data_IF_515704869555
#
_entry.id   IF_515704869555
#
_cell.length_a   1.000
_cell.length_b   1.000
_cell.length_c   1.000
_cell.angle_alpha   90.00
_cell.angle_beta   90.00
_cell.angle_gamma   90.00
#
_symmetry.space_group_name_H-M   'P 1'
#
loop_
_entity.id
_entity.type
_entity.pdbx_description
1 polymer ?
#
# COMPACT_ATOMS: atom_id res chain seq x y z
N UNK A 1 17.44 1.69 -3.39
CA UNK A 1 18.05 2.31 -2.07
C UNK A 1 17.40 3.92 -1.87
N UNK A 2 17.53 4.46 -2.67
CA UNK A 2 17.35 5.77 -2.49
C UNK A 2 15.48 6.17 -1.67
N UNK A 3 14.79 4.78 -1.83
CA UNK A 3 13.39 5.09 -1.22
C UNK A 3 13.66 4.80 0.19
N UNK A 4 14.40 3.55 0.60
CA UNK A 4 14.59 3.04 1.93
C UNK A 4 15.06 3.84 3.02
N UNK A 5 15.49 4.73 3.02
CA UNK A 5 16.55 5.84 3.82
C UNK A 5 15.01 6.61 3.85
N UNK A 6 14.66 7.04 3.47
CA UNK A 6 13.37 8.01 3.12
C UNK A 6 11.99 7.34 3.91
N UNK A 7 11.23 6.28 3.55
CA UNK A 7 10.97 5.67 4.41
C UNK A 7 11.28 5.45 5.87
N UNK A 8 12.39 5.27 6.19
CA UNK A 8 13.02 5.45 7.66
C UNK A 8 12.90 6.53 8.60
N UNK A 9 13.21 7.65 7.68
CA UNK A 9 13.15 8.67 8.40
C UNK A 9 12.05 9.61 8.53
N UNK A 10 10.92 8.99 7.60
CA UNK A 10 9.32 9.22 7.92
C UNK A 10 8.65 8.32 9.12
N UNK A 11 9.33 6.89 9.03
CA UNK A 11 9.12 6.24 10.36
C UNK A 11 9.42 7.24 11.38
N UNK A 12 10.71 7.65 11.43
CA UNK A 12 11.70 8.18 13.09
C UNK A 12 10.62 9.03 13.07
N UNK A 13 10.47 9.76 12.08
CA UNK A 13 9.29 11.57 12.65
C UNK A 13 8.34 11.42 12.66
N UNK A 14 7.03 10.14 12.48
CA UNK A 14 6.05 9.55 12.81
C UNK A 14 6.19 8.93 14.01
N UNK A 15 7.15 8.68 14.40
CA UNK A 15 7.17 7.99 16.22
C UNK A 15 7.91 9.01 17.27
N UNK A 16 8.48 9.78 16.58
CA UNK A 16 9.33 11.65 17.64
C UNK A 16 8.09 11.91 17.65
N UNK A 17 6.96 12.30 16.56
CA UNK A 17 5.97 13.31 16.52
C UNK A 17 4.50 12.87 17.09
N UNK A 18 4.41 11.31 17.58
CA UNK A 18 3.40 10.49 17.78
C UNK A 18 2.07 11.12 16.76
N UNK A 19 2.21 10.80 15.57
CA UNK A 19 2.02 10.87 14.78
C UNK A 19 1.09 9.49 13.68
N UNK A 20 0.43 9.28 14.19
CA UNK A 20 -0.37 8.07 13.20
C UNK A 20 -0.17 8.20 11.69
N UNK A 21 0.59 7.25 11.11
CA UNK A 21 0.95 7.36 10.02
C UNK A 21 0.80 5.81 8.81
N UNK A 22 0.37 5.91 8.01
CA UNK A 22 -0.19 4.89 7.16
C UNK A 22 0.35 4.89 6.08
N UNK A 23 1.24 3.94 5.51
CA UNK A 23 1.44 3.58 3.94
C UNK A 23 0.52 2.81 3.43
N UNK A 24 -0.03 3.14 2.35
CA UNK A 24 -1.02 1.79 1.50
C UNK A 24 -0.15 1.34 0.18
N UNK A 25 0.17 0.32 0.52
CA UNK A 25 0.32 -0.46 -0.82
C UNK A 25 -0.99 -0.72 -1.36
N UNK A 26 -0.69 0.04 -3.13
CA UNK A 26 -2.30 -0.56 -3.61
C UNK A 26 -2.10 -1.66 -4.29
N UNK A 27 -3.45 -2.02 -4.18
CA UNK A 27 -3.45 -3.41 -4.92
C UNK A 27 -2.91 -3.47 -6.73
N UNK A 28 -2.45 -3.98 -7.11
CA UNK A 28 -1.85 -4.65 -7.98
C UNK A 28 -2.53 -5.65 -8.80
N UNK A 29 -2.29 -5.60 -10.52
CA UNK A 29 -3.01 -6.54 -11.21
C UNK A 29 -2.37 -7.85 -10.87
N UNK A 30 -2.84 -9.57 -10.72
CA UNK A 30 -2.49 -10.61 -10.63
C UNK A 30 -1.38 -10.86 -11.67
N UNK A 31 -1.52 -10.59 -12.66
CA UNK A 31 -0.30 -10.76 -13.71
C UNK A 31 0.91 -9.95 -13.04
N UNK A 32 1.09 -8.59 -12.75
CA UNK A 32 2.25 -7.99 -12.28
C UNK A 32 2.70 -8.98 -10.94
N UNK A 33 2.33 -9.36 -10.08
CA UNK A 33 2.86 -10.03 -8.95
C UNK A 33 3.51 -11.28 -9.26
N UNK A 34 2.48 -12.22 -10.33
CA UNK A 34 3.07 -13.51 -11.15
C UNK A 34 4.39 -13.45 -11.67
N UNK A 35 4.81 -12.29 -12.63
CA UNK A 35 5.67 -12.17 -13.14
C UNK A 35 6.86 -10.80 -12.13
N UNK A 36 6.85 -10.97 -11.04
CA UNK A 36 7.51 -10.24 -10.09
C UNK A 36 8.95 -11.66 -9.44
N UNK A 37 9.93 -11.21 -9.59
CA UNK A 37 11.14 -12.35 -8.57
C UNK A 37 10.72 -12.74 -7.79
N UNK A 38 10.56 -13.82 -7.35
CA UNK A 38 10.43 -13.73 -5.66
C UNK A 38 10.96 -13.42 -4.79
N UNK A 39 12.75 -13.37 -5.10
CA UNK A 39 13.81 -12.33 -4.62
C UNK A 39 13.15 -11.00 -3.75
N UNK A 40 12.49 -10.47 -4.89
CA UNK A 40 12.13 -8.70 -4.90
C UNK A 40 11.03 -8.90 -4.39
N UNK A 41 10.22 -9.74 -3.89
CA UNK A 41 9.13 -9.82 -3.23
C UNK A 41 9.36 -9.87 -2.05
N UNK A 42 9.81 -10.94 -1.85
CA UNK A 42 10.85 -11.20 -0.06
C UNK A 42 11.46 -10.20 0.05
N UNK A 43 12.54 -9.63 -0.47
CA UNK A 43 13.05 -8.02 -0.10
C UNK A 43 12.05 -6.97 0.03
N UNK A 44 10.92 -6.96 -0.77
CA UNK A 44 10.13 -5.70 -0.30
C UNK A 44 8.55 -5.96 0.74
N UNK A 45 8.79 -7.27 0.69
CA UNK A 45 7.82 -7.65 2.00
C UNK A 45 8.54 -7.51 3.31
N UNK A 46 10.03 -7.88 3.23
CA UNK A 46 10.74 -7.64 4.66
C UNK A 46 10.85 -6.44 5.15
N UNK A 47 10.97 -5.33 4.18
CA UNK A 47 11.53 -3.93 4.32
C UNK A 47 10.04 -3.43 4.78
N UNK A 48 8.80 -3.78 4.17
CA UNK A 48 7.86 -3.12 4.72
C UNK A 48 7.22 -3.73 6.21
N UNK A 49 7.36 -4.81 6.15
CA UNK A 49 7.07 -5.70 7.62
C UNK A 49 8.39 -4.66 8.63
N UNK A 50 9.60 -4.54 8.52
CA UNK A 50 10.45 -3.56 9.15
C UNK A 50 9.70 -2.23 10.16
N UNK A 51 9.04 -1.56 8.39
CA UNK A 51 8.51 -0.05 8.81
C UNK A 51 7.60 -0.17 9.99
N UNK A 52 6.76 -1.17 10.06
CA UNK A 52 5.68 -1.69 11.10
C UNK A 52 6.64 -0.62 12.43
N UNK A 53 5.28 -0.13 13.03
CA UNK A 53 6.14 0.33 14.76
C UNK A 53 4.62 1.21 15.42
N UNK A 54 4.49 1.96 16.23
CA UNK A 54 3.23 2.13 16.84
C UNK A 54 2.72 3.18 16.76
N UNK A 55 3.19 4.04 15.54
CA UNK A 55 2.64 5.36 15.27
C UNK A 55 2.70 4.85 13.53
N UNK A 56 3.94 4.16 13.35
CA UNK A 56 4.18 3.65 12.04
C UNK A 56 3.21 2.57 11.46
N UNK A 57 2.18 2.48 10.25
CA UNK A 57 1.39 1.38 9.76
C UNK A 57 1.60 1.16 8.51
N UNK A 58 1.47 -0.33 7.53
CA UNK A 58 1.55 -0.60 6.81
C UNK A 58 -0.07 -1.54 6.32
N UNK A 59 -0.48 -0.65 5.13
CA UNK A 59 -2.00 -1.14 4.84
C UNK A 59 -1.51 -1.88 3.73
N UNK A 60 -1.07 -3.52 3.39
CA UNK A 60 -0.82 -4.20 1.93
C UNK A 60 -2.20 -4.43 1.31
N UNK A 61 -2.40 -3.51 0.45
CA UNK A 61 -3.65 -4.58 -0.41
C UNK A 61 -2.91 -4.93 -1.89
N UNK A 62 -1.56 -5.07 -2.02
CA UNK A 62 -1.10 -5.75 -3.23
C UNK A 62 -1.53 -6.74 -3.75
N UNK A 63 -1.63 -8.03 -2.46
CA UNK A 63 -2.48 -9.01 -3.25
C UNK A 63 -3.85 -9.32 -2.89
N UNK A 64 -4.64 -8.24 -3.13
CA UNK A 64 -6.17 -8.23 -2.67
C UNK A 64 -6.69 -8.66 -4.01
N UNK A 65 -7.26 -9.71 -3.58
CA UNK A 65 -8.13 -10.93 -4.65
C UNK A 65 -9.54 -9.77 -5.17
N UNK A 66 -9.72 -9.10 -4.52
CA UNK A 66 -11.13 -8.34 -5.12
C UNK A 66 -10.37 -7.13 -6.51
N UNK A 67 -9.44 -7.09 -6.24
CA UNK A 67 -9.53 -6.42 -7.59
C UNK A 67 -8.92 -7.55 -8.93
N UNK A 68 -9.94 -6.59 -10.03
CA UNK A 68 -9.79 -7.53 -11.47
C UNK A 68 -8.87 -6.40 -12.71
N UNK A 69 -8.69 -7.31 -13.46
CA UNK A 69 -7.33 -6.71 -14.37
C UNK A 69 -8.19 -5.43 -15.23
N UNK A 70 -9.86 -5.23 -15.08
CA UNK A 70 -10.65 -4.01 -15.30
C UNK A 70 -10.51 -2.69 -14.73
N UNK A 71 -9.80 -3.08 -13.12
CA UNK A 71 -9.95 -1.97 -12.20
C UNK A 71 -8.34 -1.25 -12.85
N UNK A 72 -7.62 -1.97 -13.35
CA UNK A 72 -6.49 -0.93 -13.53
C UNK A 72 -6.27 -0.81 -15.31
N UNK A 73 -5.16 0.33 -15.13
CA UNK A 73 -4.80 1.51 -16.14
C UNK A 73 -3.69 0.47 -17.14
N UNK A 74 -2.72 -0.16 -16.28
CA UNK A 74 -1.65 -0.73 -16.77
C UNK A 74 -1.35 -1.73 -15.07
N UNK A 75 -0.27 -2.96 -15.23
CA UNK A 75 0.04 -3.70 -14.54
C UNK A 75 -0.05 -3.45 -12.97
N UNK A 76 0.47 -2.26 -12.42
CA UNK A 76 0.73 -1.73 -11.29
C UNK A 76 -0.38 -0.07 -10.74
N UNK A 77 -0.97 0.63 -11.85
CA UNK A 77 -1.95 1.69 -11.51
C UNK A 77 -3.46 1.32 -11.78
N UNK A 78 -3.91 1.88 -10.82
CA UNK A 78 -5.37 1.81 -10.73
C UNK A 78 -6.34 2.92 -12.03
N UNK A 79 -7.12 2.36 -12.47
CA UNK A 79 -8.12 3.10 -13.04
C UNK A 79 -9.16 3.85 -12.81
N UNK A 80 -10.08 4.80 -12.46
CA UNK A 80 -11.16 5.45 -12.49
C UNK A 80 -12.00 4.40 -11.44
N UNK A 81 -12.30 3.34 -12.25
CA UNK A 81 -12.98 2.14 -11.27
C UNK A 81 -12.53 1.86 -10.30
N UNK A 82 -11.18 1.26 -10.46
CA UNK A 82 -10.16 0.71 -9.35
C UNK A 82 -10.13 1.60 -8.41
N UNK A 83 -9.66 2.97 -8.43
CA UNK A 83 -9.46 3.84 -7.40
C UNK A 83 -11.38 3.94 -6.94
N UNK A 84 -12.27 4.15 -7.46
CA UNK A 84 -13.49 4.03 -6.37
C UNK A 84 -13.58 3.22 -5.68
N UNK A 85 -13.49 1.79 -5.98
CA UNK A 85 -13.41 0.43 -5.16
C UNK A 85 -12.15 1.05 -3.96
N UNK A 86 -11.20 0.63 -4.29
CA UNK A 86 -10.26 0.93 -2.94
C UNK A 86 -10.51 2.34 -1.96
N UNK A 87 -11.17 3.16 -2.62
CA UNK A 87 -11.78 4.37 -1.82
C UNK A 87 -12.49 3.33 -0.66
N UNK A 88 -13.55 2.72 -1.38
CA UNK A 88 -14.82 2.28 -0.97
C UNK A 88 -14.35 1.12 0.24
N UNK A 89 -13.11 0.34 0.07
CA UNK A 89 -12.55 -0.54 0.84
C UNK A 89 -12.10 0.33 2.06
N UNK A 90 -11.76 1.59 1.41
CA UNK A 90 -10.53 2.23 3.23
C UNK A 90 -11.84 2.48 3.12
N UNK A 91 -12.69 3.17 3.02
CA UNK A 91 -13.75 4.26 3.86
C UNK A 91 -14.17 2.63 5.25
N UNK A 92 -15.00 1.64 4.32
CA UNK A 92 -14.99 0.46 4.83
C UNK A 92 -14.25 -0.06 5.99
N UNK A 93 -12.82 0.07 6.26
CA UNK A 93 -11.96 -0.40 6.99
C UNK A 93 -12.25 1.16 8.08
N UNK A 94 -12.30 2.08 8.30
CA UNK A 94 -12.33 3.09 8.70
C UNK A 94 -10.96 4.34 8.22
N UNK A 95 -10.51 4.22 7.78
CA UNK A 95 -9.52 4.46 6.81
C UNK A 95 -9.61 5.93 6.69
N UNK A 96 -10.51 6.13 5.81
CA UNK A 96 -11.16 7.36 5.33
C UNK A 96 -12.79 7.84 5.86
N UNK A 97 -12.52 8.93 6.32
CA UNK A 97 -13.77 9.74 7.23
C UNK A 97 -15.06 10.11 6.40
N UNK A 98 -14.31 10.16 4.93
CA UNK A 98 -15.28 10.67 3.99
C UNK A 98 -15.16 9.95 3.04
N UNK A 99 -16.97 8.99 2.20
CA UNK A 99 -16.93 8.16 1.10
C UNK A 99 -16.83 8.84 -0.26
N UNK A 100 -16.49 10.05 -0.63
CA UNK A 100 -16.31 10.96 -1.29
C UNK A 100 -15.54 12.10 -1.11
N UNK A 101 -14.82 12.75 -2.47
CA UNK A 101 -13.70 13.73 -2.32
C UNK A 101 -14.46 15.09 -2.20
#
# INVERSE_FOLDING_TARGET
MLNCVKMLEIKSDANENKQETYILIPPVSKGYIENLGDDIKTKAKDFLASLESEYFHILDLSADNDFYHTDFRDGHHLNSYGAKKLREKLFNAGMLTHREL
#
